data_IF_054346205510
#
_entry.id   IF_054346205510
#
_cell.length_a   1.000
_cell.length_b   1.000
_cell.length_c   1.000
_cell.angle_alpha   90.00
_cell.angle_beta   90.00
_cell.angle_gamma   90.00
#
_symmetry.space_group_name_H-M   'P 1'
#
loop_
_entity.id
_entity.type
_entity.pdbx_description
1 polymer ?
#
# COMPACT_ATOMS: atom_id res chain seq x y z
N UNK A 1 -12.29 9.75 4.79
CA UNK A 1 -11.86 10.25 6.26
C UNK A 1 -10.63 9.30 6.44
N UNK A 2 -9.31 9.64 6.60
CA UNK A 2 -8.37 9.03 7.41
C UNK A 2 -8.79 8.35 8.94
N UNK A 3 -8.35 7.49 9.08
CA UNK A 3 -9.34 7.16 10.95
C UNK A 3 -7.68 7.22 11.70
N UNK A 4 -7.77 9.04 11.67
CA UNK A 4 -7.28 9.56 12.95
C UNK A 4 -7.23 9.00 14.34
N UNK A 5 -6.52 8.72 14.86
CA UNK A 5 -6.99 8.21 16.45
C UNK A 5 -6.66 9.12 17.49
N UNK A 6 -7.27 10.16 17.29
CA UNK A 6 -7.16 11.40 17.94
C UNK A 6 -5.63 11.96 18.42
N UNK A 7 -4.28 11.74 17.80
CA UNK A 7 -3.29 12.06 18.21
C UNK A 7 -2.53 12.90 16.78
N UNK A 8 -3.02 12.67 15.81
CA UNK A 8 -2.48 13.03 14.84
C UNK A 8 -1.72 11.88 13.63
N UNK A 9 -1.87 10.73 14.49
CA UNK A 9 -1.55 9.34 13.65
C UNK A 9 -2.63 8.53 12.77
N UNK A 10 -2.33 7.99 11.99
CA UNK A 10 -2.97 7.33 10.54
C UNK A 10 -3.35 5.77 11.59
N UNK A 11 -4.35 5.54 11.71
CA UNK A 11 -4.49 3.80 11.77
C UNK A 11 -3.55 2.92 10.71
N UNK A 12 -3.20 1.97 10.67
CA UNK A 12 -2.58 1.21 9.61
C UNK A 12 -3.28 -0.48 10.47
N UNK A 13 -3.79 -1.19 9.44
CA UNK A 13 -3.39 -2.29 9.16
C UNK A 13 -3.34 -3.23 7.79
N UNK A 14 -2.69 -4.33 8.29
CA UNK A 14 -1.97 -4.81 7.08
C UNK A 14 -2.95 -6.32 7.46
N UNK A 15 -3.01 -7.22 6.49
CA UNK A 15 -2.91 -8.54 6.65
C UNK A 15 -2.51 -9.34 4.83
N UNK A 16 -2.46 -10.30 5.60
CA UNK A 16 -2.56 -11.46 4.77
C UNK A 16 -2.93 -12.88 4.24
N UNK A 17 -2.76 -13.44 3.69
CA UNK A 17 -2.97 -15.10 3.50
C UNK A 17 -1.71 -15.93 3.13
N UNK A 18 -1.93 -17.17 3.56
CA UNK A 18 -0.30 -18.05 3.33
C UNK A 18 -0.85 -18.68 2.46
N UNK A 19 -0.45 -19.25 1.21
CA UNK A 19 -0.33 -20.15 0.37
C UNK A 19 -1.29 -20.16 -0.47
N UNK A 20 -2.88 -19.54 -0.42
CA UNK A 20 -4.09 -19.54 -1.33
C UNK A 20 -4.40 -18.42 -0.78
N UNK A 21 -5.52 -17.47 -1.91
CA UNK A 21 -6.29 -16.12 -1.08
C UNK A 21 -7.08 -16.95 -0.14
N UNK A 22 -7.23 -18.23 -0.03
CA UNK A 22 -8.45 -18.54 1.57
C UNK A 22 -7.58 -18.92 2.41
N UNK A 23 -6.02 -18.95 1.99
CA UNK A 23 -5.20 -19.41 3.25
C UNK A 23 -5.13 -18.79 4.62
N UNK A 24 -4.47 -19.44 5.43
CA UNK A 24 -4.37 -19.13 6.66
C UNK A 24 -3.83 -17.60 6.80
N UNK A 25 -5.24 -16.76 7.81
CA UNK A 25 -4.81 -15.21 7.68
C UNK A 25 -3.79 -15.03 8.68
N UNK A 26 -2.85 -13.87 8.11
CA UNK A 26 -2.27 -13.33 9.45
C UNK A 26 -2.54 -11.44 9.25
N UNK A 27 -2.94 -11.23 10.52
CA UNK A 27 -3.03 -9.35 10.54
C UNK A 27 -1.80 -8.86 11.39
N UNK A 28 -1.38 -7.19 11.28
CA UNK A 28 -0.92 -6.54 11.98
C UNK A 28 -1.17 -5.16 12.01
N UNK A 29 -1.66 -4.64 13.47
CA UNK A 29 -1.68 -3.46 13.85
C UNK A 29 -0.69 -2.60 13.75
N UNK A 30 -0.79 -1.16 13.79
CA UNK A 30 0.04 0.11 14.09
C UNK A 30 -0.54 1.16 13.31
N UNK A 31 0.28 2.09 13.15
CA UNK A 31 0.36 3.38 12.80
C UNK A 31 1.12 4.11 12.09
N UNK A 32 1.01 4.98 11.49
CA UNK A 32 1.91 5.88 10.57
C UNK A 32 1.35 7.43 10.95
N UNK A 33 2.59 7.93 11.01
CA UNK A 33 3.12 9.29 11.53
C UNK A 33 3.41 10.48 10.32
N UNK A 34 2.74 11.35 9.85
CA UNK A 34 2.81 11.98 9.53
C UNK A 34 4.74 13.08 9.20
N UNK A 35 5.21 13.16 8.89
CA UNK A 35 6.10 14.01 8.57
C UNK A 35 6.44 15.47 8.49
N UNK A 36 6.94 16.57 8.54
CA UNK A 36 6.89 17.92 7.91
C UNK A 36 6.80 17.94 6.64
N UNK A 37 7.26 16.59 5.63
CA UNK A 37 7.48 16.43 4.63
C UNK A 37 5.92 15.78 3.68
N UNK A 38 5.31 16.43 2.81
CA UNK A 38 4.14 15.82 2.11
C UNK A 38 4.41 14.70 1.61
N UNK A 39 3.67 13.54 1.80
CA UNK A 39 3.76 11.86 1.66
C UNK A 39 5.04 11.17 2.23
N UNK A 40 5.70 12.12 2.98
CA UNK A 40 6.43 11.16 3.89
C UNK A 40 5.92 10.91 5.16
N UNK A 41 5.80 9.18 4.94
CA UNK A 41 5.56 8.96 7.08
C UNK A 41 6.39 8.28 7.51
N UNK A 42 6.33 7.92 8.69
CA UNK A 42 7.15 6.72 9.62
C UNK A 42 6.00 5.61 9.94
N UNK A 43 6.04 4.66 9.95
CA UNK A 43 4.75 3.52 10.17
C UNK A 43 5.69 2.23 11.31
N UNK A 44 4.93 2.11 12.36
CA UNK A 44 5.34 1.76 13.09
C UNK A 44 4.33 0.41 13.49
N UNK A 45 4.51 -0.67 13.40
CA UNK A 45 3.89 -1.68 13.75
C UNK A 45 4.35 -3.02 14.92
N UNK A 46 2.74 -3.18 15.13
CA UNK A 46 2.76 -3.94 16.72
C UNK A 46 3.82 -5.25 17.27
N UNK A 47 4.64 -5.97 16.46
CA UNK A 47 5.43 -6.69 15.83
C UNK A 47 6.87 -6.50 15.60
N UNK A 48 7.03 -4.97 15.20
CA UNK A 48 8.87 -4.88 14.58
C UNK A 48 8.73 -4.02 15.72
N UNK A 49 10.75 -4.03 15.94
CA UNK A 49 11.30 -3.29 17.07
C UNK A 49 11.82 -2.03 16.33
N UNK A 50 11.42 -1.60 15.14
CA UNK A 50 11.99 -0.45 14.56
C UNK A 50 10.44 0.29 13.26
N UNK A 51 10.78 1.85 13.63
CA UNK A 51 9.90 2.51 12.49
C UNK A 51 10.90 2.31 11.34
N UNK A 52 9.63 2.18 10.18
CA UNK A 52 9.88 1.97 8.86
C UNK A 52 9.98 3.17 7.87
N UNK A 53 10.27 3.75 6.87
CA UNK A 53 9.91 4.70 6.30
C UNK A 53 8.79 4.51 5.26
N UNK A 54 7.46 5.17 5.09
CA UNK A 54 6.00 4.61 4.42
C UNK A 54 6.17 5.87 3.42
N UNK A 55 6.96 6.25 2.46
CA UNK A 55 6.58 7.24 1.61
C UNK A 55 5.97 6.99 0.27
N UNK A 56 4.43 8.11 0.21
CA UNK A 56 3.98 7.73 -0.85
C UNK A 56 4.40 9.04 -1.83
N UNK A 57 5.04 7.98 -2.95
CA UNK A 57 5.97 8.37 -4.37
C UNK A 57 4.72 9.23 -5.58
N UNK A 58 4.09 8.26 -5.69
CA UNK A 58 2.69 8.61 -6.71
C UNK A 58 1.21 8.44 -5.87
N UNK A 59 0.63 9.03 -6.71
CA UNK A 59 -1.00 9.07 -6.85
C UNK A 59 -1.31 8.37 -7.81
N UNK A 60 -2.37 7.82 -7.77
CA UNK A 60 -3.60 7.79 -9.07
C UNK A 60 -4.44 9.01 -9.32
N UNK A 61 -5.50 8.50 -9.93
CA UNK A 61 -6.44 9.84 -10.20
C UNK A 61 -7.46 9.82 -9.12
N UNK A 62 -7.97 10.80 -8.35
CA UNK A 62 -8.89 10.97 -7.48
C UNK A 62 -10.20 10.78 -7.65
N UNK A 63 -10.68 9.92 -8.30
CA UNK A 63 -11.78 9.09 -8.96
C UNK A 63 -12.64 7.72 -8.20
N UNK A 64 -12.54 7.69 -7.01
CA UNK A 64 -12.77 6.23 -6.68
C UNK A 64 -13.91 6.28 -5.68
N UNK A 65 -14.84 6.02 -5.93
CA UNK A 65 -15.80 6.07 -5.18
C UNK A 65 -16.39 7.56 -4.92
N UNK A 66 -17.83 7.77 -4.56
CA UNK A 66 -18.24 9.04 -4.14
C UNK A 66 -17.69 10.12 -3.19
N UNK A 67 -16.37 9.29 -2.80
CA UNK A 67 -15.74 10.14 -2.11
C UNK A 67 -14.44 11.21 -2.82
N UNK A 68 -13.95 10.93 -4.38
CA UNK A 68 -13.21 11.05 -4.98
C UNK A 68 -11.96 10.42 -4.14
N UNK A 69 -11.82 9.37 -4.21
CA UNK A 69 -9.90 8.61 -3.49
C UNK A 69 -9.39 8.36 -4.40
N UNK A 70 -7.96 8.49 -4.01
CA UNK A 70 -7.44 7.97 -4.66
C UNK A 70 -7.38 6.00 -5.10
N UNK A 71 -7.13 6.26 -6.79
CA UNK A 71 -7.37 4.84 -7.21
C UNK A 71 -6.18 4.05 -6.92
N UNK A 72 -5.11 4.68 -6.74
CA UNK A 72 -4.17 3.38 -6.47
C UNK A 72 -3.07 4.74 -5.35
N UNK A 73 -1.73 3.62 -4.87
CA UNK A 73 -0.54 4.82 -4.37
C UNK A 73 0.55 3.65 -4.40
N UNK A 74 1.73 4.51 -4.38
CA UNK A 74 3.05 3.81 -4.61
C UNK A 74 3.74 4.17 -3.82
N UNK A 75 4.30 3.55 -2.92
CA UNK A 75 5.21 3.32 -1.58
C UNK A 75 6.16 2.86 -1.88
N UNK A 76 7.36 3.81 -0.97
CA UNK A 76 8.33 2.91 -1.17
C UNK A 76 9.45 3.80 0.16
N UNK A 77 10.78 3.68 -0.01
CA UNK A 77 11.53 4.74 1.24
C UNK A 77 12.61 5.03 -0.32
N UNK A 78 13.72 5.99 0.16
CA UNK A 78 14.53 7.04 0.06
C UNK A 78 15.44 5.88 -0.85
N UNK A 79 15.48 4.81 -0.96
CA UNK A 79 16.94 3.86 -1.62
C UNK A 79 16.15 3.25 -2.44
N UNK A 80 14.83 3.08 -2.52
CA UNK A 80 14.23 2.07 -3.19
C UNK A 80 14.20 0.54 -2.96
N UNK A 81 14.55 0.21 -1.70
CA UNK A 81 14.60 -1.15 -0.97
C UNK A 81 13.43 -1.87 -0.69
N UNK A 82 11.86 -1.07 -0.58
CA UNK A 82 10.83 -1.66 -0.42
C UNK A 82 9.92 -1.17 -1.52
N UNK A 83 8.73 -1.75 -2.03
CA UNK A 83 7.92 -1.10 -2.76
C UNK A 83 6.53 -1.66 -2.35
N UNK A 84 5.59 -0.89 -2.03
CA UNK A 84 4.30 -1.10 -2.68
C UNK A 84 3.34 -0.71 -3.37
N UNK A 85 2.43 -1.34 -4.48
CA UNK A 85 1.57 -0.70 -4.86
C UNK A 85 -0.16 -1.22 -4.57
N UNK A 86 -0.52 -0.14 -3.58
CA UNK A 86 -1.95 -0.01 -3.26
C UNK A 86 -2.61 0.21 -4.45
N UNK A 87 -3.82 -0.39 -4.56
CA UNK A 87 -4.91 -0.13 -5.49
C UNK A 87 -6.61 -0.16 -4.20
N UNK A 88 -6.79 0.58 -4.79
CA UNK A 88 -8.46 0.63 -4.23
C UNK A 88 -9.41 -0.97 -4.39
N UNK A 89 -9.21 -1.24 -5.62
CA UNK A 89 -10.12 -2.20 -6.13
C UNK A 89 -8.75 -2.84 -7.24
N UNK A 90 -8.32 -3.82 -6.58
CA UNK A 90 -7.45 -4.95 -7.85
C UNK A 90 -7.50 -5.31 -9.29
N UNK A 91 -8.79 -5.16 -9.31
CA UNK A 91 -9.30 -5.91 -10.95
C UNK A 91 -9.45 -4.29 -11.55
N UNK A 92 -10.32 -2.97 -11.40
CA UNK A 92 -10.24 -1.80 -11.61
C UNK A 92 -8.29 -1.39 -12.27
N UNK A 93 -7.33 -1.48 -11.09
CA UNK A 93 -6.03 -1.36 -11.28
C UNK A 93 -5.11 -2.08 -12.53
N UNK A 94 -5.96 -3.58 -12.35
CA UNK A 94 -5.48 -4.06 -13.27
C UNK A 94 -5.77 -3.99 -15.17
N UNK A 95 -6.81 -3.65 -15.17
CA UNK A 95 -6.99 -3.20 -16.49
C UNK A 95 -7.31 -1.35 -16.79
N UNK A 96 -6.92 -0.48 -16.12
CA UNK A 96 -6.99 0.81 -16.33
C UNK A 96 -5.33 1.79 -15.65
N UNK A 97 -4.59 0.96 -15.02
CA UNK A 97 -3.66 1.65 -14.53
C UNK A 97 -2.29 0.92 -14.02
N UNK A 98 -2.40 -0.68 -14.53
CA UNK A 98 -0.73 -1.38 -14.13
C UNK A 98 0.11 -0.65 -15.17
N UNK A 99 -0.36 -0.67 -16.29
CA UNK A 99 1.03 -0.50 -17.81
C UNK A 99 1.57 0.58 -17.56
N UNK A 100 0.84 1.59 -16.59
CA UNK A 100 1.23 3.27 -16.72
C UNK A 100 1.96 3.11 -15.18
N UNK A 101 1.57 2.12 -14.55
CA UNK A 101 2.32 2.15 -12.86
C UNK A 101 4.04 1.44 -12.89
N UNK A 102 3.56 -0.14 -14.06
CA UNK A 102 5.11 -0.59 -14.10
C UNK A 102 5.76 0.36 -15.15
N UNK A 103 5.23 0.94 -16.12
CA UNK A 103 6.29 2.52 -16.70
C UNK A 103 6.83 3.30 -15.75
N UNK A 104 5.53 4.01 -14.81
CA UNK A 104 6.60 4.72 -14.13
C UNK A 104 8.08 3.96 -13.08
N UNK A 105 7.38 2.74 -12.60
CA UNK A 105 8.33 1.76 -11.91
C UNK A 105 9.69 1.97 -12.45
N UNK A 106 9.72 1.34 -13.82
CA UNK A 106 10.85 0.81 -14.58
C UNK A 106 11.72 2.54 -14.87
N UNK A 107 10.71 3.18 -15.27
CA UNK A 107 11.83 4.57 -15.13
C UNK A 107 12.42 5.44 -14.06
N UNK A 108 11.52 4.80 -12.83
CA UNK A 108 12.11 5.16 -11.25
C UNK A 108 13.10 4.40 -10.82
N UNK A 109 13.64 3.49 -11.75
CA UNK A 109 14.79 2.11 -11.03
C UNK A 109 14.12 1.27 -10.58
N UNK A 110 12.89 0.63 -10.61
CA UNK A 110 12.38 -0.46 -9.56
C UNK A 110 12.45 -1.67 -11.09
N UNK A 111 14.20 -1.89 -11.54
CA UNK A 111 14.40 -2.91 -12.28
C UNK A 111 15.64 -3.76 -12.14
N UNK A 112 15.70 -3.85 -10.49
CA UNK A 112 16.55 -4.75 -10.35
C UNK A 112 16.32 -6.87 -9.67
N UNK A 113 16.47 -7.29 -9.60
CA UNK A 113 16.09 -7.80 -9.23
C UNK A 113 15.55 -8.37 -7.79
N UNK A 114 16.00 -6.67 -6.81
CA UNK A 114 16.04 -6.86 -5.26
C UNK A 114 14.58 -5.84 -4.99
N UNK A 115 14.55 -4.95 -6.44
CA UNK A 115 13.50 -3.98 -6.24
C UNK A 115 12.08 -4.11 -7.33
N UNK A 116 12.46 -4.84 -8.00
CA UNK A 116 11.59 -4.89 -9.26
C UNK A 116 10.02 -5.41 -8.98
N UNK A 117 8.87 -5.01 -9.08
CA UNK A 117 7.69 -5.69 -8.90
C UNK A 117 7.16 -6.97 -8.78
N UNK A 118 6.74 -7.33 -8.39
CA UNK A 118 6.53 -8.73 -8.36
C UNK A 118 4.60 -8.55 -7.99
N UNK A 119 3.50 -9.15 -8.72
CA UNK A 119 2.45 -9.71 -8.48
C UNK A 119 2.28 -9.69 -7.47
N UNK A 120 1.40 -9.53 -6.49
CA UNK A 120 0.68 -9.84 -5.24
C UNK A 120 -0.90 -10.62 -5.94
N UNK A 121 -0.62 -11.96 -5.68
CA UNK A 121 -2.27 -13.04 -5.99
C UNK A 121 -3.75 -11.88 -5.48
N UNK A 122 -4.19 -11.40 -5.98
CA UNK A 122 -5.78 -10.95 -5.58
C UNK A 122 -6.68 -11.59 -6.96
N UNK A 123 -7.10 -12.46 -7.19
CA UNK A 123 -8.24 -13.64 -7.65
C UNK A 123 -9.66 -13.77 -6.75
N UNK A 124 -10.93 -14.39 -7.39
CA UNK A 124 -11.78 -14.32 -6.58
C UNK A 124 -12.23 -14.73 -5.24
N UNK A 125 -10.33 -15.61 -4.77
CA UNK A 125 -10.76 -16.54 -4.04
C UNK A 125 -10.06 -15.92 -2.68
N UNK A 126 -9.61 -14.87 -2.80
CA UNK A 126 -8.81 -13.80 -1.96
C UNK A 126 -10.06 -13.45 -1.22
N UNK A 127 -9.92 -13.60 0.35
CA UNK A 127 -10.47 -13.02 1.19
C UNK A 127 -10.27 -11.54 2.04
N UNK A 128 -10.88 -10.60 1.95
CA UNK A 128 -10.22 -9.59 2.39
C UNK A 128 -11.07 -9.16 3.69
N UNK A 129 -10.26 -8.20 4.28
CA UNK A 129 -11.02 -7.78 5.93
C UNK A 129 -11.95 -7.11 4.60
N UNK A 130 -13.44 -6.94 5.34
CA UNK A 130 -14.70 -6.30 5.74
C UNK A 130 -14.58 -5.40 6.53
N UNK A 131 -13.83 -5.71 7.65
CA UNK A 131 -13.73 -4.77 8.71
C UNK A 131 -13.10 -3.26 8.53
N UNK A 132 -13.42 -2.15 8.11
CA UNK A 132 -12.67 -0.96 8.44
C UNK A 132 -12.35 -0.40 9.62
N UNK A 133 -12.01 -1.04 10.85
CA UNK A 133 -11.96 -1.08 12.17
C UNK A 133 -11.24 0.40 12.35
#
# INVERSE_FOLDING_TARGET
>A
TVANDGTGRIKVLNSETLGSGNGAKKVIHGYATPTNTTGKLTVNLETVFFDAPYWVVKLGPATYGSQNLYQYAIVSDSVRATLFVLARDPDVFRQQYETEVLEYLKTHGFTTAVNKPVKTYHEKDCQYNDQHQ
#
